data_IF_635370313285
#
_entry.id   IF_635370313285
#
_cell.length_a   1.000
_cell.length_b   1.000
_cell.length_c   1.000
_cell.angle_alpha   90.00
_cell.angle_beta   90.00
_cell.angle_gamma   90.00
#
_symmetry.space_group_name_H-M   'P 1'
#
loop_
_entity.id
_entity.type
_entity.pdbx_description
1 polymer ?
#
# COMPACT_ATOMS: atom_id res chain seq x y z
N UNK A 1 3.39 21.96 -13.12
CA UNK A 1 3.26 20.70 -13.31
C UNK A 1 4.42 20.10 -12.36
N UNK A 2 4.04 18.95 -11.77
CA UNK A 2 5.02 17.65 -10.79
C UNK A 2 6.05 17.62 -11.95
N UNK A 3 7.39 17.91 -11.16
CA UNK A 3 8.26 16.85 -11.99
C UNK A 3 8.66 15.35 -11.58
N UNK A 4 8.24 14.77 -12.54
CA UNK A 4 8.41 12.83 -12.24
C UNK A 4 9.04 12.42 -12.97
N UNK A 5 10.41 11.81 -12.54
CA UNK A 5 11.30 11.21 -13.66
C UNK A 5 10.61 9.81 -13.59
N UNK A 6 10.45 9.21 -14.51
CA UNK A 6 9.71 8.42 -15.35
C UNK A 6 10.57 7.03 -15.75
N UNK A 7 12.25 6.84 -15.44
CA UNK A 7 12.82 6.69 -16.09
C UNK A 7 13.02 5.41 -15.51
N UNK A 8 12.40 5.14 -14.39
CA UNK A 8 12.31 3.71 -13.50
C UNK A 8 11.68 2.81 -14.60
N UNK A 9 10.66 2.94 -15.68
CA UNK A 9 9.06 2.78 -16.23
C UNK A 9 10.09 1.33 -17.30
N UNK A 10 10.66 1.55 -17.82
CA UNK A 10 11.88 0.18 -18.24
C UNK A 10 12.41 -0.79 -17.22
N UNK A 11 12.39 -0.09 -16.41
CA UNK A 11 12.96 -1.37 -15.17
C UNK A 11 11.71 -2.24 -14.70
N UNK A 12 10.82 -1.45 -14.54
CA UNK A 12 9.30 -2.00 -13.92
C UNK A 12 8.73 -2.95 -14.81
N UNK A 13 8.65 -2.30 -16.06
CA UNK A 13 7.07 -3.32 -17.36
C UNK A 13 7.01 -4.57 -17.19
N UNK A 14 8.10 -5.37 -17.01
CA UNK A 14 7.93 -6.90 -16.64
C UNK A 14 7.07 -6.82 -15.01
N UNK A 15 7.52 -6.10 -13.98
CA UNK A 15 6.54 -6.34 -12.79
C UNK A 15 5.44 -5.79 -12.48
N UNK A 16 4.83 -4.74 -13.27
CA UNK A 16 3.43 -3.91 -14.28
C UNK A 16 3.06 -5.14 -14.93
N UNK A 17 3.26 -5.38 -15.66
CA UNK A 17 2.72 -6.58 -16.50
C UNK A 17 1.97 -7.62 -15.93
N UNK A 18 2.99 -7.98 -14.59
CA UNK A 18 2.63 -8.76 -13.79
C UNK A 18 1.79 -8.66 -12.97
N UNK A 19 1.62 -7.50 -12.33
CA UNK A 19 0.45 -7.22 -11.70
C UNK A 19 -0.46 -7.05 -12.50
N UNK A 20 -0.60 -6.38 -13.72
CA UNK A 20 -1.75 -6.40 -14.22
C UNK A 20 -2.82 -7.36 -14.94
N UNK A 21 -1.62 -8.89 -14.94
CA UNK A 21 -2.39 -10.18 -15.17
C UNK A 21 -2.69 -10.52 -14.29
N UNK A 22 -2.17 -10.69 -12.64
CA UNK A 22 -2.81 -11.17 -11.44
C UNK A 22 -3.99 -10.73 -11.43
N UNK A 23 -4.23 -9.10 -11.50
CA UNK A 23 -5.27 -8.83 -11.91
C UNK A 23 -6.43 -9.10 -12.53
N UNK A 24 -6.36 -9.53 -13.64
CA UNK A 24 -7.02 -10.09 -14.80
C UNK A 24 -7.69 -11.52 -14.00
N UNK A 25 -6.56 -12.18 -14.17
CA UNK A 25 -6.50 -13.82 -13.09
C UNK A 25 -7.79 -13.32 -12.43
N UNK A 26 -7.82 -12.70 -10.82
CA UNK A 26 -8.59 -12.37 -10.26
C UNK A 26 -9.42 -11.84 -10.49
N UNK A 27 -10.05 -10.68 -11.08
CA UNK A 27 -11.15 -10.90 -11.74
C UNK A 27 -11.39 -11.72 -12.98
N UNK A 28 -11.41 -12.59 -13.37
CA UNK A 28 -11.93 -13.41 -14.04
C UNK A 28 -12.56 -14.87 -13.29
N UNK A 29 -12.00 -14.94 -12.08
CA UNK A 29 -11.98 -15.73 -11.01
C UNK A 29 -13.64 -15.90 -10.58
N UNK A 30 -14.17 -13.78 -10.29
CA UNK A 30 -15.24 -14.19 -9.98
C UNK A 30 -16.66 -14.50 -10.35
N UNK A 31 -17.66 -14.93 -9.56
CA UNK A 31 -17.26 -14.79 -8.13
C UNK A 31 -16.68 -15.62 -7.18
N UNK A 32 -15.87 -15.12 -6.01
CA UNK A 32 -15.56 -15.87 -5.55
C UNK A 32 -16.92 -16.29 -4.17
N UNK A 33 -16.15 -17.30 -3.65
CA UNK A 33 -17.05 -18.02 -2.55
C UNK A 33 -17.17 -16.84 -1.33
N UNK A 34 -18.82 -16.09 -0.95
CA UNK A 34 -18.95 -15.09 -0.26
C UNK A 34 -17.99 -15.43 0.98
N UNK A 35 -18.02 -16.59 1.52
CA UNK A 35 -17.80 -16.52 3.06
C UNK A 35 -15.88 -16.80 2.63
N UNK A 36 -14.93 -16.91 1.63
CA UNK A 36 -13.52 -16.70 1.70
C UNK A 36 -13.53 -15.56 1.34
N UNK A 37 -14.08 -14.49 0.30
CA UNK A 37 -13.85 -13.11 0.55
C UNK A 37 -13.70 -12.42 1.72
N UNK A 38 -15.47 -12.73 2.78
CA UNK A 38 -15.31 -12.42 3.84
C UNK A 38 -14.16 -12.28 4.41
N UNK A 39 -13.84 -13.44 5.03
CA UNK A 39 -12.90 -14.07 5.84
C UNK A 39 -11.19 -13.03 5.12
N UNK A 40 -11.68 -13.32 3.67
CA UNK A 40 -10.02 -12.61 3.70
C UNK A 40 -10.40 -11.04 3.84
N UNK A 41 -11.50 -10.43 3.64
CA UNK A 41 -11.39 -8.59 3.95
C UNK A 41 -11.23 -8.24 5.22
N UNK A 42 -11.70 -9.49 5.86
CA UNK A 42 -11.58 -9.31 7.36
C UNK A 42 -10.44 -9.75 7.99
N UNK A 43 -9.27 -10.66 7.69
CA UNK A 43 -8.25 -10.76 8.19
C UNK A 43 -7.00 -9.49 7.54
N UNK A 44 -7.47 -9.06 6.40
CA UNK A 44 -6.70 -7.90 5.76
C UNK A 44 -7.23 -6.52 6.40
N UNK A 45 -8.35 -6.81 6.96
CA UNK A 45 -8.46 -5.03 7.42
C UNK A 45 -8.06 -4.93 9.00
N UNK A 46 -8.04 -6.00 9.67
CA UNK A 46 -7.32 -6.01 10.63
C UNK A 46 -5.50 -6.02 10.58
N UNK A 47 -4.74 -6.38 9.54
CA UNK A 47 -3.66 -6.51 9.19
C UNK A 47 -3.22 -4.71 8.30
N UNK A 48 -4.27 -4.42 7.76
CA UNK A 48 -3.85 -2.82 7.25
C UNK A 48 -4.06 -1.52 8.51
N UNK A 49 -4.92 -1.96 9.39
CA UNK A 49 -5.21 -0.83 10.35
C UNK A 49 -3.87 -1.37 11.29
N UNK A 50 -3.09 -2.74 11.66
CA UNK A 50 -2.36 -2.83 12.56
C UNK A 50 -1.04 -2.33 11.85
N UNK A 51 -0.91 -2.15 10.44
CA UNK A 51 0.32 -1.82 9.75
C UNK A 51 0.29 -0.31 9.98
N UNK A 52 -0.71 0.01 9.58
CA UNK A 52 -0.97 1.31 8.82
C UNK A 52 -0.73 1.76 10.73
N UNK A 53 -1.22 1.90 11.48
CA UNK A 53 -1.23 2.31 12.83
C UNK A 53 0.27 2.30 13.38
N UNK A 54 0.78 1.47 13.42
CA UNK A 54 2.12 1.01 13.93
C UNK A 54 3.55 1.82 13.36
N UNK A 55 3.55 2.25 11.84
CA UNK A 55 4.21 2.64 11.09
C UNK A 55 4.62 4.50 11.85
N UNK A 56 3.11 4.98 12.23
CA UNK A 56 2.79 6.30 12.54
C UNK A 56 3.08 6.01 14.64
N UNK A 57 3.40 4.78 14.97
CA UNK A 57 3.64 4.49 16.28
C UNK A 57 3.36 3.99 17.21
N UNK A 58 1.78 3.54 17.17
CA UNK A 58 0.84 2.69 17.32
C UNK A 58 1.85 1.56 18.01
N UNK A 59 1.73 1.23 19.34
CA UNK A 59 2.40 -0.29 19.88
C UNK A 59 1.57 -1.41 20.02
N UNK A 60 0.15 -1.45 19.87
CA UNK A 60 -0.45 -2.44 19.68
C UNK A 60 0.05 -3.49 19.08
N UNK A 61 0.26 -4.44 19.45
CA UNK A 61 0.57 -6.11 18.64
C UNK A 61 -0.74 -6.37 17.64
N UNK A 62 -0.79 -7.24 16.71
CA UNK A 62 -1.81 -7.41 15.30
C UNK A 62 -2.88 -8.32 16.42
N UNK A 63 -2.35 -9.36 17.28
CA UNK A 63 -3.46 -9.80 18.24
C UNK A 63 -4.29 -8.68 19.23
N UNK A 64 -3.54 -7.83 19.59
CA UNK A 64 -3.92 -6.90 20.35
C UNK A 64 -5.27 -6.30 19.51
N UNK A 65 -4.87 -5.65 17.99
CA UNK A 65 -6.08 -4.92 17.19
C UNK A 65 -6.68 -5.25 16.53
N UNK A 66 -6.36 -6.88 16.53
CA UNK A 66 -8.33 -7.68 16.21
C UNK A 66 -8.65 -7.68 17.21
N UNK A 67 -8.43 -7.94 18.95
CA UNK A 67 -9.02 -7.66 19.72
C UNK A 67 -10.04 -6.68 19.87
N UNK A 68 -9.31 -5.34 19.86
CA UNK A 68 -10.16 -3.82 19.58
C UNK A 68 -11.09 -3.91 18.66
N UNK A 69 -10.99 -4.61 17.47
CA UNK A 69 -11.63 -4.61 15.94
C UNK A 69 -13.11 -5.45 16.27
N UNK A 70 -12.62 -6.77 16.74
CA UNK A 70 -13.39 -7.80 17.01
C UNK A 70 -14.08 -7.68 17.52
N UNK A 71 -13.63 -7.93 18.51
CA UNK A 71 -13.86 -8.22 20.36
C UNK A 71 -14.52 -7.26 20.65
N UNK A 72 -14.35 -5.78 20.51
CA UNK A 72 -14.59 -4.66 21.39
C UNK A 72 -14.32 -4.45 22.00
N UNK A 73 -12.52 -4.81 22.63
CA UNK A 73 -12.31 -4.98 23.87
C UNK A 73 -11.03 -3.71 23.92
N UNK A 74 -10.96 -3.26 25.25
CA UNK A 74 -9.98 -2.45 25.92
C UNK A 74 -8.30 -3.42 26.31
N UNK A 75 -7.23 -2.72 25.72
CA UNK A 75 -6.28 -3.60 25.65
C UNK A 75 -5.59 -3.00 27.25
N UNK A 76 -5.30 -3.65 28.37
CA UNK A 76 -4.29 -3.13 29.30
C UNK A 76 -3.10 -2.48 29.28
N UNK A 77 -2.67 -1.58 29.51
CA UNK A 77 -1.68 -0.68 29.11
C UNK A 77 -1.43 -0.13 27.73
N UNK A 78 -2.15 0.09 27.06
CA UNK A 78 -2.21 0.99 26.06
C UNK A 78 -3.44 1.95 25.95
N UNK A 79 -2.81 3.18 25.43
CA UNK A 79 -3.56 4.61 25.70
C UNK A 79 -4.64 4.42 24.75
N UNK A 80 -5.84 5.49 25.62
CA UNK A 80 -6.80 5.48 24.78
C UNK A 80 -7.31 6.13 23.11
N UNK A 81 -6.04 6.68 23.18
CA UNK A 81 -5.65 6.95 21.79
C UNK A 81 -5.59 6.25 21.05
N UNK A 82 -4.46 4.90 21.49
CA UNK A 82 -3.70 3.98 20.37
C UNK A 82 -5.49 3.02 19.84
N UNK A 83 -6.49 3.16 21.28
CA UNK A 83 -7.60 2.32 20.38
C UNK A 83 -8.54 3.11 19.72
N UNK A 84 -9.00 4.49 19.75
CA UNK A 84 -9.41 5.49 18.93
C UNK A 84 -8.97 5.09 17.49
N UNK A 85 -7.30 5.30 17.53
CA UNK A 85 -6.72 5.04 16.03
C UNK A 85 -6.69 3.43 15.69
N UNK A 86 -6.87 2.58 16.00
CA UNK A 86 -7.17 1.25 15.63
C UNK A 86 -8.69 1.31 15.11
N UNK A 87 -9.64 1.71 16.23
CA UNK A 87 -11.17 1.96 15.99
C UNK A 87 -11.49 2.36 14.96
N UNK A 88 -10.70 3.46 14.34
CA UNK A 88 -11.34 4.75 13.46
C UNK A 88 -10.75 3.93 12.18
N UNK A 89 -9.52 3.86 12.11
CA UNK A 89 -8.78 3.26 10.97
C UNK A 89 -9.90 1.96 10.59
N UNK A 90 -10.06 0.98 11.19
CA UNK A 90 -10.89 0.23 10.90
C UNK A 90 -12.02 0.68 9.98
N UNK A 91 -12.73 1.97 11.26
CA UNK A 91 -14.13 2.49 10.50
C UNK A 91 -13.91 2.89 9.10
N UNK A 92 -12.47 3.37 8.95
CA UNK A 92 -11.89 4.44 7.34
C UNK A 92 -11.76 3.44 6.32
N UNK A 93 -11.56 2.42 7.12
CA UNK A 93 -11.98 1.31 5.97
C UNK A 93 -13.13 0.83 5.27
N UNK A 94 -13.93 0.78 6.10
CA UNK A 94 -15.53 0.46 5.89
C UNK A 94 -16.20 1.68 4.89
N UNK A 95 -15.85 2.78 5.12
CA UNK A 95 -16.15 3.74 4.63
C UNK A 95 -15.74 3.87 2.95
N UNK A 96 -13.86 3.43 2.96
CA UNK A 96 -13.52 3.42 1.30
C UNK A 96 -14.54 2.29 1.05
N UNK A 97 -14.50 1.12 1.31
CA UNK A 97 -15.49 0.44 0.92
C UNK A 97 -16.56 0.39 0.39
N UNK A 98 -17.27 1.41 1.11
CA UNK A 98 -19.00 2.25 0.26
C UNK A 98 -18.80 3.07 -0.62
N UNK A 99 -17.74 4.00 -0.77
CA UNK A 99 -17.24 4.45 -1.76
C UNK A 99 -16.98 4.44 -3.04
N UNK A 100 -16.39 3.19 -2.95
CA UNK A 100 -14.95 3.20 -3.96
C UNK A 100 -16.00 2.13 -5.23
N UNK A 101 -15.93 2.62 -6.14
CA UNK A 101 -16.91 1.90 -7.80
C UNK A 101 -15.83 2.41 -8.79
N UNK A 102 -16.50 1.50 -10.06
CA UNK A 102 -15.29 1.46 -11.30
C UNK A 102 -15.05 2.92 -11.63
N UNK A 103 -16.13 3.95 -11.74
CA UNK A 103 -16.13 5.22 -11.95
C UNK A 103 -15.70 6.07 -11.05
N UNK A 104 -15.46 5.77 -10.30
CA UNK A 104 -14.66 6.65 -8.73
C UNK A 104 -13.67 7.77 -9.32
N UNK A 105 -14.15 9.02 -8.99
CA UNK A 105 -13.50 9.98 -9.56
C UNK A 105 -13.05 10.66 -8.12
N UNK A 106 -11.69 10.68 -7.44
CA UNK A 106 -11.32 11.40 -6.40
C UNK A 106 -11.59 12.85 -6.03
N UNK A 107 -12.13 12.99 -4.96
CA UNK A 107 -12.77 14.72 -4.74
C UNK A 107 -12.37 14.94 -3.30
N UNK A 108 -12.15 15.98 -3.16
CA UNK A 108 -11.37 16.63 -1.67
C UNK A 108 -12.29 16.19 -0.73
N UNK A 109 -13.60 16.27 -0.66
CA UNK A 109 -14.65 15.68 0.27
C UNK A 109 -13.96 13.95 0.64
N UNK A 110 -13.37 12.88 -0.01
CA UNK A 110 -12.99 11.55 0.09
C UNK A 110 -12.44 11.76 0.76
N UNK A 111 -11.03 12.64 1.03
CA UNK A 111 -10.02 12.66 1.86
C UNK A 111 -10.52 13.60 3.13
N UNK A 112 -10.80 14.55 2.82
CA UNK A 112 -11.60 14.88 4.49
C UNK A 112 -11.91 13.55 5.09
N UNK A 113 -13.44 13.29 4.31
CA UNK A 113 -14.09 12.38 5.13
C UNK A 113 -13.36 10.98 6.10
N UNK A 114 -12.10 10.91 5.01
CA UNK A 114 -11.39 9.57 5.55
C UNK A 114 -10.49 10.16 6.61
N UNK A 115 -9.94 11.62 6.56
CA UNK A 115 -9.30 11.80 8.04
C UNK A 115 -10.24 12.39 8.85
N UNK A 116 -11.52 12.90 8.66
CA UNK A 116 -12.14 12.92 9.66
C UNK A 116 -12.49 12.00 10.47
N UNK A 117 -13.11 10.52 9.80
CA UNK A 117 -12.93 9.26 10.49
C UNK A 117 -11.54 8.65 11.20
N UNK A 118 -10.26 9.38 10.64
CA UNK A 118 -8.99 8.71 11.21
C UNK A 118 -8.85 9.38 12.67
N UNK A 119 -9.15 10.42 12.79
CA UNK A 119 -8.92 11.48 13.92
C UNK A 119 -10.29 12.04 14.64
N UNK A 120 -11.52 10.90 14.68
CA UNK A 120 -12.22 11.57 15.33
C UNK A 120 -12.36 10.43 16.72
N UNK A 121 -12.38 11.45 17.97
CA UNK A 121 -12.56 10.92 19.53
C UNK A 121 -11.19 11.36 19.60
N UNK A 122 -10.51 11.83 18.79
CA UNK A 122 -8.57 11.78 18.74
C UNK A 122 -8.39 13.22 19.67
N UNK A 123 -8.61 13.89 17.89
CA UNK A 123 -8.50 15.59 17.69
C UNK A 123 -9.82 15.85 16.68
N UNK A 124 -10.52 16.14 17.41
CA UNK A 124 -12.21 16.51 16.98
C UNK A 124 -12.16 17.59 15.90
N UNK A 125 -11.68 18.75 16.52
CA UNK A 125 -11.28 20.42 16.08
C UNK A 125 -10.57 20.30 14.84
N UNK A 126 -9.70 19.37 14.57
CA UNK A 126 -8.72 19.13 13.21
C UNK A 126 -9.67 18.21 12.62
N UNK A 127 -10.07 16.84 13.26
CA UNK A 127 -10.46 16.06 12.64
C UNK A 127 -11.64 16.02 10.70
N UNK A 128 -10.96 15.97 10.05
CA UNK A 128 -11.59 16.33 8.25
C UNK A 128 -11.33 17.63 8.04
N UNK A 129 -10.45 18.76 8.71
CA UNK A 129 -9.93 19.78 8.39
C UNK A 129 -8.49 19.74 8.00
N UNK A 130 -8.38 21.43 7.04
CA UNK A 130 -7.22 21.60 6.38
C UNK A 130 -6.62 22.23 7.33
N UNK A 131 -5.78 21.84 7.99
CA UNK A 131 -4.77 22.62 8.64
C UNK A 131 -4.38 24.05 8.31
N UNK A 132 -4.78 25.18 9.22
CA UNK A 132 -4.30 26.72 8.47
C UNK A 132 -3.02 27.45 9.69
N UNK A 133 -2.02 26.73 10.17
CA UNK A 133 -0.68 26.24 10.60
C UNK A 133 0.49 25.86 10.08
N UNK A 134 1.41 26.50 9.99
CA UNK A 134 2.77 25.75 9.95
C UNK A 134 3.32 24.43 10.75
N UNK A 135 3.73 23.33 10.18
CA UNK A 135 3.84 22.19 10.97
C UNK A 135 5.13 21.55 10.48
N UNK A 136 5.66 20.70 11.03
CA UNK A 136 7.08 20.22 11.37
C UNK A 136 6.92 18.68 10.98
N UNK A 137 7.56 17.72 10.04
CA UNK A 137 7.44 16.34 10.37
C UNK A 137 8.48 15.87 10.73
N UNK A 138 8.41 15.44 11.70
CA UNK A 138 10.22 14.78 12.17
C UNK A 138 10.47 13.32 10.73
N UNK A 139 11.50 13.77 10.88
CA UNK A 139 12.62 13.04 10.18
C UNK A 139 12.18 13.11 8.48
N UNK A 140 11.68 13.86 8.34
CA UNK A 140 11.38 14.61 6.85
C UNK A 140 12.36 15.75 6.40
N UNK A 141 13.06 15.80 4.93
CA UNK A 141 14.00 16.06 4.54
C UNK A 141 13.36 17.47 3.92
N UNK A 142 12.70 18.01 4.05
CA UNK A 142 11.77 18.89 3.45
C UNK A 142 10.93 19.73 4.46
N UNK A 143 10.30 20.83 3.99
CA UNK A 143 9.81 21.74 4.83
C UNK A 143 8.36 21.41 4.66
N UNK A 144 7.60 21.57 4.90
CA UNK A 144 6.28 21.49 4.51
C UNK A 144 5.33 22.43 3.78
N UNK A 145 4.43 22.50 3.12
CA UNK A 145 4.16 23.63 2.66
C UNK A 145 3.24 24.96 2.96
N UNK A 146 3.24 26.18 2.99
CA UNK A 146 2.58 27.10 3.62
C UNK A 146 1.41 27.20 3.25
N UNK A 147 0.68 26.87 4.84
CA UNK A 147 -0.65 26.58 5.12
C UNK A 147 -1.63 27.40 4.36
N UNK A 148 -1.29 28.16 3.98
CA UNK A 148 -2.20 28.74 3.27
C UNK A 148 -2.54 28.82 1.55
N UNK A 149 -1.41 28.26 1.08
CA UNK A 149 -1.46 27.16 -0.30
C UNK A 149 -2.10 25.98 -0.33
N UNK A 150 -2.36 25.22 0.74
CA UNK A 150 -2.34 23.84 0.50
C UNK A 150 -3.07 23.10 0.53
N UNK A 151 -4.58 24.09 0.24
CA UNK A 151 -6.28 23.83 -0.55
C UNK A 151 -5.61 23.87 -2.11
N UNK A 152 -5.37 25.08 -2.41
CA UNK A 152 -4.63 24.73 -3.81
C UNK A 152 -3.80 23.72 -4.60
N UNK A 153 -2.66 23.45 -3.68
CA UNK A 153 -2.37 22.30 -4.27
C UNK A 153 -3.05 20.52 -3.93
N UNK A 154 -3.63 20.64 -2.84
CA UNK A 154 -4.62 19.51 -2.69
C UNK A 154 -5.95 19.68 -3.85
N UNK A 155 -6.12 20.10 -4.17
CA UNK A 155 -6.87 20.92 -5.52
C UNK A 155 -5.89 19.92 -6.82
N UNK A 156 -5.27 21.31 -6.67
CA UNK A 156 -4.20 20.36 -8.13
C UNK A 156 -3.52 19.00 -8.14
N UNK A 157 -3.39 18.91 -7.07
CA UNK A 157 -3.23 17.23 -6.99
C UNK A 157 -4.42 16.66 -7.08
N UNK A 158 -5.62 16.94 -6.70
CA UNK A 158 -6.68 15.92 -7.16
C UNK A 158 -6.89 16.10 -8.79
N UNK A 159 -6.85 17.13 -9.53
CA UNK A 159 -7.20 17.43 -10.76
C UNK A 159 -6.21 16.66 -11.41
N UNK A 160 -4.71 16.51 -11.51
CA UNK A 160 -3.39 15.89 -11.61
C UNK A 160 -3.63 14.57 -11.62
N UNK A 161 -4.22 13.90 -10.47
CA UNK A 161 -5.07 12.50 -10.65
C UNK A 161 -6.14 11.99 -11.45
N UNK A 162 -6.87 13.05 -11.52
CA UNK A 162 -8.35 12.78 -12.22
C UNK A 162 -7.87 12.69 -13.65
N UNK A 163 -7.13 13.81 -14.59
CA UNK A 163 -6.50 13.83 -15.98
C UNK A 163 -5.36 13.10 -16.32
N UNK A 164 -4.61 12.83 -15.44
CA UNK A 164 -3.79 11.46 -15.45
C UNK A 164 -2.65 12.37 -16.73
N UNK A 165 -2.51 13.94 -16.53
CA UNK A 165 -1.84 14.29 -17.83
C UNK A 165 -0.27 13.55 -18.10
N UNK A 166 0.54 13.06 -17.36
CA UNK A 166 1.27 12.15 -18.31
C UNK A 166 1.05 10.70 -18.54
N UNK A 167 0.14 10.36 -18.37
CA UNK A 167 -0.21 8.30 -18.73
C UNK A 167 0.19 7.69 -18.44
N UNK A 168 -0.25 8.28 -16.79
CA UNK A 168 0.52 7.10 -15.87
C UNK A 168 -0.64 5.84 -15.57
N UNK A 169 0.18 4.81 -15.66
CA UNK A 169 -0.65 3.67 -15.11
C UNK A 169 -1.00 3.62 -13.33
N UNK A 170 -1.81 2.61 -13.79
CA UNK A 170 -2.36 2.69 -11.64
C UNK A 170 -2.03 2.89 -10.88
N UNK A 171 -1.10 2.26 -10.72
CA UNK A 171 -0.25 2.14 -9.94
C UNK A 171 0.89 3.01 -10.01
N UNK A 172 1.42 3.73 -10.70
CA UNK A 172 2.19 4.86 -10.72
C UNK A 172 1.43 6.20 -10.18
N UNK A 173 0.19 5.88 -10.35
CA UNK A 173 -0.52 7.16 -10.29
C UNK A 173 -1.02 7.07 -8.56
N UNK A 174 -1.40 5.54 -8.14
CA UNK A 174 -1.22 5.31 -6.78
C UNK A 174 -0.52 5.98 -5.63
N UNK A 175 1.08 5.43 -6.30
CA UNK A 175 1.74 5.57 -5.71
C UNK A 175 2.77 7.29 -5.43
N UNK A 176 2.52 7.89 -6.41
CA UNK A 176 2.59 9.46 -7.33
C UNK A 176 1.77 10.03 -6.15
N UNK A 177 0.04 9.78 -6.32
CA UNK A 177 -0.42 10.49 -5.04
C UNK A 177 -0.10 10.29 -3.81
N UNK A 178 0.38 9.52 -3.14
CA UNK A 178 0.39 9.30 -2.08
C UNK A 178 1.90 10.22 -1.69
N UNK A 179 2.96 9.94 -2.54
CA UNK A 179 3.68 11.13 -2.46
C UNK A 179 3.56 12.57 -2.48
N UNK A 180 3.07 13.16 -3.22
CA UNK A 180 2.61 14.37 -3.68
C UNK A 180 1.63 14.35 -2.39
N UNK A 181 0.99 13.73 -1.74
CA UNK A 181 0.03 14.16 -0.70
C UNK A 181 0.77 14.42 0.50
N UNK A 182 1.75 14.06 0.83
CA UNK A 182 2.61 13.30 2.15
C UNK A 182 3.96 14.90 1.99
N UNK A 183 4.36 15.31 1.23
CA UNK A 183 4.85 16.50 0.59
C UNK A 183 3.73 17.87 0.94
N UNK A 184 2.61 17.75 0.15
CA UNK A 184 1.61 18.55 0.67
C UNK A 184 1.12 19.16 2.11
N UNK A 185 1.15 17.65 2.91
CA UNK A 185 0.95 17.68 3.81
C UNK A 185 -0.26 18.42 4.42
N UNK A 186 -1.45 18.26 4.87
CA UNK A 186 -2.41 19.14 4.29
C UNK A 186 -3.17 19.05 5.97
N UNK A 187 -2.98 18.24 6.77
CA UNK A 187 -3.14 18.30 8.18
C UNK A 187 -2.82 18.30 9.32
N UNK A 188 -2.81 18.53 10.21
CA UNK A 188 -2.02 18.64 11.65
C UNK A 188 -1.40 17.46 11.90
N UNK A 189 -2.23 16.51 12.38
CA UNK A 189 -1.76 15.06 12.43
C UNK A 189 -2.82 14.05 11.29
N UNK A 190 -2.61 12.79 11.48
CA UNK A 190 -3.42 11.53 10.67
C UNK A 190 -2.85 12.00 9.30
N UNK A 191 -2.19 12.26 8.44
CA UNK A 191 -1.24 12.58 7.36
C UNK A 191 -1.58 11.57 6.71
N UNK A 192 -0.23 10.46 6.97
CA UNK A 192 0.11 8.90 7.10
C UNK A 192 -0.96 7.96 6.86
N UNK A 193 -1.78 8.32 7.64
CA UNK A 193 -2.40 7.06 7.86
C UNK A 193 -3.94 7.06 6.42
N UNK A 194 -4.13 8.85 6.35
CA UNK A 194 -5.55 9.36 5.38
C UNK A 194 -4.76 8.98 4.25
N UNK A 195 -3.17 9.71 3.79
CA UNK A 195 -3.18 9.08 2.76
C UNK A 195 -2.65 7.43 2.07
N UNK A 196 -2.78 6.73 2.87
CA UNK A 196 -2.48 5.33 2.84
C UNK A 196 -3.83 4.75 2.87
N UNK A 197 -5.01 4.88 3.06
CA UNK A 197 -6.91 4.86 3.31
C UNK A 197 -6.53 5.09 1.56
N UNK A 198 -6.52 6.73 1.10
CA UNK A 198 -6.98 7.41 -0.17
C UNK A 198 -6.33 7.13 -0.90
N UNK A 199 -4.59 6.65 -1.19
CA UNK A 199 -4.52 5.84 -2.41
C UNK A 199 -4.96 4.71 -2.79
N UNK A 200 -5.53 4.01 -1.55
CA UNK A 200 -6.26 2.73 -2.30
C UNK A 200 -7.54 2.68 -2.64
N UNK A 201 -7.77 3.87 -2.45
CA UNK A 201 -9.00 4.13 -3.60
C UNK A 201 -8.99 3.75 -4.89
N UNK A 202 -7.81 4.63 -5.49
CA UNK A 202 -7.17 4.79 -6.39
C UNK A 202 -6.81 3.64 -6.98
N UNK A 203 -6.54 2.63 -6.42
CA UNK A 203 -5.97 0.67 -6.89
C UNK A 203 -7.17 0.26 -6.85
N UNK A 204 -8.22 0.23 -5.94
CA UNK A 204 -9.18 -0.18 -5.89
C UNK A 204 -10.28 0.13 -6.79
N UNK A 205 -10.86 1.21 -7.34
CA UNK A 205 -11.57 1.72 -8.39
C UNK A 205 -10.83 0.93 -10.00
N UNK A 206 -9.85 0.39 -9.97
CA UNK A 206 -9.15 -0.04 -10.50
C UNK A 206 -9.31 -1.87 -11.37
N UNK A 207 -10.06 -2.26 -9.99
CA UNK A 207 -10.40 -3.67 -9.61
C UNK A 207 -8.90 -4.26 -8.94
N UNK A 208 -7.62 -3.78 -8.34
CA UNK A 208 -6.78 -4.42 -7.59
C UNK A 208 -7.26 -4.45 -6.46
N UNK A 209 -6.83 -5.12 -5.22
CA UNK A 209 -6.75 -5.33 -3.79
C UNK A 209 -6.17 -4.08 -3.34
N UNK A 210 -6.03 -3.90 -1.67
CA UNK A 210 -5.18 -2.88 -1.21
C UNK A 210 -4.13 -2.86 -1.10
N UNK A 211 -2.95 -2.37 -1.40
CA UNK A 211 -1.84 -2.61 -1.05
C UNK A 211 -1.23 -1.34 0.31
N UNK A 212 -1.41 -2.73 1.14
CA UNK A 212 -0.76 -2.60 2.40
C UNK A 212 0.82 -2.64 2.80
N UNK A 213 1.52 -1.48 3.01
CA UNK A 213 2.94 -1.37 3.41
C UNK A 213 2.90 -1.79 4.98
N UNK A 214 3.75 -2.73 4.79
CA UNK A 214 3.62 -3.40 6.38
C UNK A 214 5.06 -2.64 6.80
N UNK A 215 4.66 -2.51 8.48
CA UNK A 215 5.46 -1.40 9.72
C UNK A 215 6.53 -2.44 9.74
N UNK A 216 7.44 -3.52 9.10
CA UNK A 216 8.69 -4.12 8.98
C UNK A 216 9.45 -3.41 7.71
N UNK A 217 9.14 -2.67 6.71
CA UNK A 217 9.36 -1.84 5.52
C UNK A 217 9.43 -0.36 5.91
N UNK A 218 8.68 -0.22 7.56
CA UNK A 218 8.55 1.44 7.63
C UNK A 218 10.25 2.41 7.46
N UNK A 219 10.98 1.86 7.52
CA UNK A 219 12.62 2.12 7.27
C UNK A 219 12.37 2.38 5.25
N UNK A 220 12.50 1.84 4.62
CA UNK A 220 12.09 1.57 3.32
C UNK A 220 11.06 2.59 3.30
N UNK A 221 10.00 2.67 3.54
CA UNK A 221 9.24 3.61 3.34
C UNK A 221 9.56 5.11 3.11
N UNK A 222 10.06 5.34 4.36
CA UNK A 222 10.59 6.92 4.61
C UNK A 222 11.88 7.32 3.55
N UNK A 223 12.57 6.04 3.50
CA UNK A 223 13.54 6.39 2.21
C UNK A 223 13.15 6.77 1.23
N UNK A 224 12.39 5.59 0.52
CA UNK A 224 11.18 5.85 -0.89
C UNK A 224 10.74 7.44 -0.78
N UNK A 225 10.08 7.86 0.47
CA UNK A 225 9.62 9.13 0.18
C UNK A 225 10.83 9.97 -0.05
N UNK A 226 11.83 9.80 0.82
CA UNK A 226 12.60 10.99 0.87
C UNK A 226 13.28 10.61 -0.54
N UNK A 227 13.26 10.04 -1.59
CA UNK A 227 13.96 10.02 -2.43
C UNK A 227 13.12 10.51 -3.65
N UNK A 228 11.96 10.13 -3.54
CA UNK A 228 10.70 10.79 -4.28
C UNK A 228 10.36 12.01 -4.35
N UNK A 229 11.04 13.12 -3.00
CA UNK A 229 11.25 14.10 -2.94
C UNK A 229 12.08 15.33 -3.77
N UNK A 230 12.99 14.21 -4.62
CA UNK A 230 13.90 14.53 -5.45
C UNK A 230 13.43 14.36 -6.79
N UNK A 231 12.27 13.61 -7.63
CA UNK A 231 12.02 13.38 -8.75
C UNK A 231 11.98 11.87 -8.93
N UNK A 232 12.83 10.99 -7.73
CA UNK A 232 12.96 9.98 -7.82
C UNK A 232 12.28 9.27 -7.14
N UNK A 233 11.29 8.13 -8.07
CA UNK A 233 10.18 7.43 -7.34
C UNK A 233 10.56 5.77 -7.62
N UNK A 234 11.80 5.18 -8.07
CA UNK A 234 12.10 4.05 -8.24
C UNK A 234 11.59 3.23 -6.87
N UNK A 235 12.34 3.39 -5.65
CA UNK A 235 11.57 3.16 -4.24
C UNK A 235 10.17 2.87 -4.32
N UNK A 236 10.10 4.16 -4.42
CA UNK A 236 8.21 4.23 -4.10
C UNK A 236 7.20 3.43 -5.18
N UNK A 237 7.61 3.34 -6.21
CA UNK A 237 7.19 2.41 -6.82
C UNK A 237 7.66 0.58 -6.63
N UNK A 238 9.02 0.28 -6.29
CA UNK A 238 9.09 -0.91 -6.19
C UNK A 238 8.34 -1.13 -4.87
N UNK A 239 8.07 -0.32 -3.67
CA UNK A 239 7.82 -0.92 -2.21
C UNK A 239 5.94 -0.84 -2.82
N UNK A 240 5.37 0.05 -3.35
CA UNK A 240 3.95 -0.23 -3.57
C UNK A 240 3.45 -1.37 -4.24
N UNK A 241 4.31 -1.55 -5.44
CA UNK A 241 4.23 -2.80 -6.15
C UNK A 241 4.29 -4.11 -5.67
N UNK A 242 5.08 -4.25 -4.76
CA UNK A 242 5.63 -5.55 -3.76
C UNK A 242 4.29 -5.34 -2.57
N UNK A 243 3.75 -4.57 -1.99
CA UNK A 243 2.72 -4.30 -0.95
C UNK A 243 1.43 -4.89 -1.90
N UNK A 244 1.27 -4.81 -3.32
CA UNK A 244 -0.18 -5.24 -4.08
C UNK A 244 0.53 -6.17 -4.50
N UNK A 245 1.75 -6.91 -4.65
CA UNK A 245 1.89 -8.20 -5.09
C UNK A 245 1.24 -8.91 -3.84
N UNK A 246 1.85 -8.55 -2.76
CA UNK A 246 1.49 -9.74 -1.65
C UNK A 246 0.10 -9.66 -1.52
N UNK A 247 -0.64 -8.64 -1.39
CA UNK A 247 -2.53 -8.89 -1.45
C UNK A 247 -2.94 -9.48 -2.83
N UNK A 248 -2.61 -8.83 -3.97
CA UNK A 248 -3.07 -10.31 -4.72
C UNK A 248 -2.75 -11.71 -4.72
N UNK A 249 -1.79 -11.95 -3.74
CA UNK A 249 -1.72 -13.45 -4.48
C UNK A 249 -2.02 -13.78 -2.79
N UNK A 250 -2.37 -13.06 -1.67
CA UNK A 250 -3.49 -13.46 -0.90
C UNK A 250 -5.02 -14.06 -1.27
N UNK A 251 -5.43 -12.60 -2.02
CA UNK A 251 -6.51 -13.46 -2.93
C UNK A 251 -6.57 -14.29 -4.03
N UNK A 252 -5.81 -14.71 -4.96
CA UNK A 252 -5.49 -15.26 -5.62
C UNK A 252 -4.98 -16.74 -4.93
N UNK A 253 -4.83 -17.46 -3.81
CA UNK A 253 -3.96 -18.04 -3.38
C UNK A 253 -5.69 -18.86 -2.42
N UNK A 254 -6.11 -17.95 -2.49
CA UNK A 254 -7.59 -18.14 -2.01
C UNK A 254 -9.06 -18.50 -2.96
N UNK A 255 -8.34 -18.78 -3.58
CA UNK A 255 -9.92 -18.97 -5.17
C UNK A 255 -9.35 -20.93 -5.10
N UNK A 256 -10.71 -21.24 -5.25
CA UNK A 256 -10.55 -22.39 -5.56
C UNK A 256 -9.70 -22.82 -6.88
N UNK A 257 -9.58 -23.88 -6.49
CA UNK A 257 -8.33 -24.64 -8.02
C UNK A 257 -7.22 -24.07 -7.68
N UNK A 258 -6.60 -23.46 -7.06
CA UNK A 258 -5.32 -22.36 -7.12
C UNK A 258 -4.42 -23.80 -6.51
N UNK A 259 -3.46 -24.33 -7.24
CA UNK A 259 -2.45 -25.00 -6.68
C UNK A 259 -0.94 -24.39 -6.98
N UNK A 260 -1.17 -22.95 -6.85
CA UNK A 260 0.30 -22.28 -6.58
C UNK A 260 0.71 -22.87 -5.17
N UNK A 261 1.54 -23.62 -4.74
CA UNK A 261 2.30 -23.76 -3.60
C UNK A 261 3.64 -23.12 -3.52
N UNK A 262 3.43 -21.65 -3.38
CA UNK A 262 4.20 -20.53 -2.96
C UNK A 262 5.45 -21.20 -1.87
N UNK A 263 6.55 -21.34 -1.85
CA UNK A 263 7.85 -21.68 -0.68
C UNK A 263 8.45 -20.93 -0.07
N UNK A 264 9.15 -21.24 0.84
CA UNK A 264 10.66 -20.13 1.53
C UNK A 264 11.51 -20.03 0.35
N UNK A 265 12.11 -18.70 0.08
CA UNK A 265 13.50 -19.52 -1.09
C UNK A 265 14.39 -20.23 -0.41
N UNK A 266 14.66 -19.84 0.56
CA UNK A 266 15.54 -21.14 1.36
C UNK A 266 14.65 -22.51 1.36
N UNK A 267 13.68 -23.06 1.34
CA UNK A 267 13.51 -24.57 1.05
C UNK A 267 13.25 -24.54 -0.35
N UNK A 268 13.01 -23.99 -1.40
CA UNK A 268 13.05 -23.90 -3.17
C UNK A 268 14.81 -24.25 -3.44
N UNK A 269 15.80 -23.31 -2.87
CA UNK A 269 16.49 -23.42 -3.32
C UNK A 269 17.89 -24.44 -2.82
N UNK A 270 17.11 -25.79 -1.75
CA UNK A 270 17.82 -26.23 -1.22
C UNK A 270 17.89 -27.53 -1.87
N UNK A 271 16.59 -27.76 -3.02
CA UNK A 271 16.58 -28.70 -3.89
C UNK A 271 17.85 -28.80 -4.95
N UNK A 272 18.03 -30.23 -5.05
CA UNK A 272 20.02 -30.31 -5.67
C UNK A 272 19.62 -29.46 -7.40
N UNK A 273 18.33 -29.18 -7.83
CA UNK A 273 18.22 -29.10 -9.01
C UNK A 273 18.11 -27.54 -8.97
N UNK A 274 18.47 -26.98 -7.86
CA UNK A 274 17.64 -25.11 -8.58
C UNK A 274 19.12 -24.36 -8.76
N UNK A 275 18.54 -23.90 -9.70
CA UNK A 275 19.56 -23.23 -10.97
C UNK A 275 20.77 -22.20 -10.03
N UNK A 276 19.77 -21.64 -9.14
CA UNK A 276 20.84 -20.50 -8.45
C UNK A 276 20.26 -20.45 -6.82
N UNK A 277 21.79 -20.14 -6.35
CA UNK A 277 21.61 -19.97 -4.66
C UNK A 277 20.69 -19.06 -4.16
N UNK A 278 20.23 -19.42 -2.62
CA UNK A 278 19.87 -18.48 -1.70
C UNK A 278 19.74 -16.90 -1.77
N UNK A 279 21.19 -16.52 -2.18
CA UNK A 279 20.97 -14.98 -2.03
C UNK A 279 20.65 -14.15 -3.41
N UNK A 280 21.03 -14.84 -4.57
CA UNK A 280 20.41 -14.60 -5.92
C UNK A 280 19.02 -14.24 -5.70
N UNK A 281 18.47 -15.52 -5.38
CA UNK A 281 16.58 -15.39 -5.61
C UNK A 281 16.60 -14.79 -5.07
N UNK A 282 16.81 -14.42 -3.07
CA UNK A 282 16.43 -13.11 -2.27
C UNK A 282 16.69 -11.94 -2.64
N UNK A 283 17.38 -11.87 -3.68
CA UNK A 283 17.80 -10.63 -4.66
C UNK A 283 16.72 -10.13 -5.75
N UNK A 284 16.73 -10.84 -6.31
CA UNK A 284 15.50 -11.31 -7.43
C UNK A 284 14.32 -10.85 -6.80
N UNK A 285 13.82 -11.20 -5.40
CA UNK A 285 12.46 -11.09 -5.11
C UNK A 285 12.68 -9.73 -4.13
N UNK A 286 13.77 -9.60 -3.83
CA UNK A 286 14.01 -7.65 -3.02
C UNK A 286 13.79 -7.20 -4.02
N UNK A 287 14.50 -7.25 -5.46
CA UNK A 287 14.22 -6.09 -6.48
C UNK A 287 13.20 -6.32 -7.37
N UNK A 288 12.30 -7.00 -7.11
CA UNK A 288 10.61 -7.15 -8.11
C UNK A 288 10.78 -7.57 -8.67
N UNK A 289 12.01 -8.77 -9.18
CA UNK A 289 12.03 -9.31 -10.48
C UNK A 289 11.54 -10.60 -10.62
N UNK A 290 10.80 -11.41 -9.93
CA UNK A 290 10.11 -12.18 -9.64
C UNK A 290 9.20 -12.09 -8.82
N UNK A 291 7.94 -12.86 -9.24
CA UNK A 291 6.59 -12.82 -8.19
C UNK A 291 7.11 -13.60 -6.81
N UNK A 292 7.03 -13.21 -5.60
CA UNK A 292 7.79 -12.87 -4.40
C UNK A 292 7.19 -12.05 -3.51
N UNK A 293 6.52 -12.24 -2.50
CA UNK A 293 6.31 -11.65 -1.20
C UNK A 293 6.94 -12.44 -0.19
N UNK A 294 6.42 -10.80 1.11
CA UNK A 294 7.42 -11.35 2.17
C UNK A 294 6.17 -11.63 3.49
N UNK A 295 6.88 -12.61 4.24
CA UNK A 295 5.83 -12.92 5.44
C UNK A 295 6.88 -12.86 6.28
N UNK A 296 6.34 -12.31 7.57
CA UNK A 296 7.66 -12.15 8.73
C UNK A 296 8.72 -11.63 7.97
N UNK A 297 9.84 -12.39 8.33
CA UNK A 297 11.17 -12.30 8.12
C UNK A 297 11.54 -12.73 6.69
N UNK A 298 10.73 -13.73 6.03
CA UNK A 298 11.13 -14.82 5.11
C UNK A 298 10.59 -14.09 3.56
N UNK A 299 11.43 -14.44 2.85
CA UNK A 299 10.67 -14.24 1.33
C UNK A 299 10.43 -15.65 1.48
N UNK A 300 9.46 -15.77 -0.07
CA UNK A 300 8.32 -16.58 -0.32
C UNK A 300 7.92 -16.29 -1.74
N UNK A 301 8.18 -17.79 -2.70
CA UNK A 301 8.03 -17.68 -4.49
C UNK A 301 7.70 -18.99 -4.87
N UNK A 302 7.64 -18.96 -6.01
CA UNK A 302 7.54 -20.15 -6.83
C UNK A 302 8.39 -20.58 -7.23
N UNK A 303 8.45 -22.30 -7.89
CA UNK A 303 9.58 -22.39 -8.42
C UNK A 303 9.02 -21.91 -10.22
N UNK A 304 8.51 -22.11 -10.44
CA UNK A 304 7.81 -21.47 -11.73
C UNK A 304 8.01 -19.95 -11.99
N UNK A 305 8.39 -19.00 -11.02
CA UNK A 305 8.68 -18.01 -11.05
C UNK A 305 10.30 -17.78 -10.84
N UNK A 306 10.66 -18.72 -10.60
CA UNK A 306 12.43 -18.79 -10.81
C UNK A 306 12.88 -19.07 -12.14
N UNK A 307 11.70 -20.36 -12.46
CA UNK A 307 11.85 -20.70 -13.83
C UNK A 307 12.19 -19.86 -14.67
N UNK A 308 10.78 -19.27 -15.15
CA UNK A 308 10.24 -18.36 -15.56
C UNK A 308 11.14 -17.16 -16.17
N UNK A 309 11.67 -16.03 -14.76
CA UNK A 309 12.97 -15.38 -15.31
C UNK A 309 14.42 -15.95 -15.51
N UNK A 310 14.63 -17.22 -15.40
CA UNK A 310 15.47 -17.74 -15.95
C UNK A 310 15.19 -18.06 -17.68
N UNK A 311 14.22 -18.09 -17.77
CA UNK A 311 13.58 -18.23 -19.27
C UNK A 311 14.02 -17.36 -19.99
N UNK A 312 13.20 -16.29 -19.49
CA UNK A 312 13.04 -14.68 -20.28
C UNK A 312 14.61 -14.06 -20.04
N UNK A 313 15.47 -14.35 -19.19
CA UNK A 313 16.94 -13.74 -19.02
C UNK A 313 17.67 -14.73 -20.39
N UNK A 314 17.16 -15.79 -20.69
CA UNK A 314 18.02 -16.95 -21.69
C UNK A 314 17.69 -16.23 -23.31
N UNK A 315 16.17 -16.02 -23.23
CA UNK A 315 15.75 -15.09 -24.54
C UNK A 315 16.76 -13.99 -25.18
N UNK A 316 16.94 -13.18 -23.68
CA UNK A 316 17.68 -11.95 -23.92
C UNK A 316 19.30 -11.88 -24.30
N UNK A 317 19.71 -12.91 -24.31
CA UNK A 317 21.08 -13.09 -24.37
C UNK A 317 21.38 -13.89 -25.74
#
# INVERSE_FOLDING_TARGET
MWNIDLTYRTEFQSTFERLYQKRQDLQASRPLPNIALHKIRESLSIEWTYNSNSIEGNTMSLRETQMVIQEGITIKGKSLREHFETHNHDKAIDYLYSIVSDDYKLRSIDILSLHGLVLRSIEDDFAGRIRNGGVRISGANFMPQNANKVSDYLDELIDFINTNPLGLNDIELAAIFHHKFVWIHPFFDGNGRTVRLSMNLLLMRCGFPPAIILKNDRKKYYEALNQANNGNYQKMILLMSQALERTLNIYLNAMPGNETEYQTISDIVSEPSAPYGQEYVSLLARKGKIDAYKEGRNWYTTKEAIDDYILTRKRKR
#
